data_IF_504703982781
#
_entry.id   IF_504703982781
#
_cell.length_a   1.000
_cell.length_b   1.000
_cell.length_c   1.000
_cell.angle_alpha   90.00
_cell.angle_beta   90.00
_cell.angle_gamma   90.00
#
_symmetry.space_group_name_H-M   'P 1'
#
loop_
_entity.id
_entity.type
_entity.pdbx_description
1 polymer ?
#
# COMPACT_ATOMS: atom_id res chain seq x y z
N UNK A 1 23.60 -52.46 -38.81
CA UNK A 1 22.99 -51.09 -38.94
C UNK A 1 21.84 -50.52 -37.80
N UNK A 2 21.14 -51.11 -37.17
CA UNK A 2 20.00 -51.05 -36.34
C UNK A 2 20.34 -50.50 -34.91
N UNK A 3 21.73 -50.63 -34.20
CA UNK A 3 21.82 -49.97 -33.13
C UNK A 3 22.86 -48.65 -33.30
N UNK A 4 23.28 -48.14 -34.15
CA UNK A 4 23.57 -46.94 -34.57
C UNK A 4 22.25 -46.00 -34.38
N UNK A 5 21.12 -46.09 -34.97
CA UNK A 5 20.03 -45.79 -35.38
C UNK A 5 19.09 -45.68 -34.28
N UNK A 6 19.27 -46.18 -33.20
CA UNK A 6 18.41 -46.28 -32.23
C UNK A 6 19.76 -45.07 -30.66
N UNK A 7 20.62 -45.12 -30.88
CA UNK A 7 21.36 -44.44 -30.42
C UNK A 7 21.06 -42.60 -30.66
N UNK A 8 21.02 -42.33 -32.27
CA UNK A 8 20.30 -41.40 -33.02
C UNK A 8 19.11 -40.64 -32.13
N UNK A 9 18.11 -41.78 -31.91
CA UNK A 9 16.83 -41.52 -31.79
C UNK A 9 16.44 -41.02 -30.01
N UNK A 10 17.47 -41.81 -29.10
CA UNK A 10 17.62 -41.87 -28.08
C UNK A 10 17.88 -39.79 -27.35
N UNK A 11 19.20 -39.62 -28.37
CA UNK A 11 19.43 -38.17 -28.23
C UNK A 11 18.64 -36.92 -28.57
N UNK A 12 17.79 -37.18 -29.67
CA UNK A 12 16.61 -36.17 -30.03
C UNK A 12 15.77 -36.42 -28.90
N UNK A 13 15.03 -37.40 -28.38
CA UNK A 13 14.04 -37.54 -27.16
C UNK A 13 14.37 -36.89 -26.47
N UNK A 14 15.92 -36.92 -25.67
CA UNK A 14 16.70 -35.85 -24.75
C UNK A 14 16.78 -34.21 -24.78
N UNK A 15 16.58 -34.13 -26.03
CA UNK A 15 16.42 -32.50 -26.27
C UNK A 15 14.90 -31.83 -26.37
N UNK A 16 13.91 -32.71 -26.98
CA UNK A 16 13.03 -32.07 -26.75
C UNK A 16 12.11 -31.77 -25.73
N UNK A 17 12.96 -32.52 -24.36
CA UNK A 17 12.32 -32.56 -23.08
C UNK A 17 13.36 -31.28 -21.85
N UNK A 18 13.80 -30.01 -22.40
CA UNK A 18 13.90 -29.55 -22.36
C UNK A 18 12.56 -27.77 -22.34
N UNK A 19 11.82 -28.10 -23.51
CA UNK A 19 10.71 -27.40 -23.25
C UNK A 19 9.51 -27.76 -22.60
N UNK A 20 10.01 -27.55 -21.24
CA UNK A 20 8.74 -27.21 -20.34
C UNK A 20 8.96 -25.90 -19.74
N UNK A 21 7.81 -25.70 -19.79
CA UNK A 21 7.05 -24.43 -19.24
C UNK A 21 7.64 -23.15 -18.22
N UNK A 22 7.73 -22.21 -18.64
CA UNK A 22 7.45 -20.84 -17.90
C UNK A 22 6.31 -20.85 -17.57
N UNK A 23 5.69 -21.76 -16.53
CA UNK A 23 4.81 -21.68 -15.90
C UNK A 23 4.99 -20.50 -15.05
N UNK A 24 4.82 -19.48 -15.44
CA UNK A 24 4.72 -18.14 -14.13
C UNK A 24 3.31 -18.53 -13.38
N UNK A 25 3.76 -19.27 -11.95
CA UNK A 25 2.30 -19.20 -10.79
C UNK A 25 2.15 -18.07 -10.44
N UNK A 26 0.71 -18.17 -10.79
CA UNK A 26 0.64 -16.22 -10.49
C UNK A 26 0.54 -16.39 -8.86
N UNK A 27 1.32 -17.10 -7.75
CA UNK A 27 1.34 -16.74 -6.55
C UNK A 27 2.05 -15.64 -6.43
N UNK A 28 1.77 -14.73 -6.08
CA UNK A 28 2.53 -13.50 -4.87
C UNK A 28 3.35 -14.22 -4.37
N UNK A 29 4.19 -13.56 -4.96
CA UNK A 29 5.85 -14.45 -4.38
C UNK A 29 5.95 -14.03 -3.04
N UNK A 30 6.04 -13.96 -1.98
CA UNK A 30 6.99 -13.34 -0.89
C UNK A 30 7.89 -11.89 -1.06
N UNK A 31 8.72 -12.63 -2.64
CA UNK A 31 9.48 -11.72 -2.87
C UNK A 31 9.44 -10.20 -3.62
N UNK A 32 7.78 -10.09 -3.36
CA UNK A 32 7.57 -8.58 -4.03
C UNK A 32 7.50 -7.67 -2.74
N UNK A 33 8.71 -7.22 -3.53
CA UNK A 33 8.99 -5.41 -2.34
C UNK A 33 7.71 -4.74 -2.34
N UNK A 34 7.96 -3.97 -1.38
CA UNK A 34 6.65 -3.06 -1.55
C UNK A 34 7.13 -1.65 -2.66
N UNK A 35 6.08 -1.23 -3.63
CA UNK A 35 6.27 -0.24 -4.01
C UNK A 35 5.62 1.00 -4.05
N UNK A 36 5.94 1.77 -4.13
CA UNK A 36 5.52 3.71 -4.06
C UNK A 36 4.60 3.23 -5.57
N UNK A 37 3.31 3.66 -5.25
CA UNK A 37 2.38 3.67 -6.36
C UNK A 37 1.73 5.43 -6.67
N UNK A 38 1.17 5.78 -5.79
CA UNK A 38 0.96 7.09 -5.99
C UNK A 38 1.20 7.91 -5.04
N UNK A 39 1.43 9.20 -4.93
CA UNK A 39 1.67 10.22 -3.64
C UNK A 39 1.28 11.38 -3.86
N UNK A 40 0.03 11.82 -2.64
CA UNK A 40 -0.31 13.08 -2.72
C UNK A 40 0.01 14.51 -1.99
N UNK A 41 -0.30 15.67 -2.40
CA UNK A 41 -0.44 16.18 -1.64
C UNK A 41 -1.00 16.81 -0.65
N UNK A 42 -1.12 17.45 0.78
CA UNK A 42 -2.16 17.91 1.19
C UNK A 42 -3.54 18.36 1.05
N UNK A 43 -3.46 18.94 -0.37
CA UNK A 43 -4.93 19.41 -1.42
C UNK A 43 -5.13 18.36 -2.46
N UNK A 44 -4.67 16.88 -1.91
CA UNK A 44 -4.98 15.97 -3.01
C UNK A 44 -4.60 16.02 -4.22
N UNK A 45 -3.93 17.04 -4.29
CA UNK A 45 -2.98 16.56 -5.74
C UNK A 45 -2.07 15.41 -5.61
N UNK A 46 -2.00 15.01 -7.31
CA UNK A 46 -0.72 13.78 -7.44
C UNK A 46 0.44 14.65 -7.79
N UNK A 47 1.47 13.97 -6.29
CA UNK A 47 2.94 14.66 -7.29
C UNK A 47 3.81 13.12 -6.96
N UNK A 48 3.30 12.51 -7.43
CA UNK A 48 3.73 11.10 -7.96
C UNK A 48 2.98 9.98 -8.16
N UNK A 49 3.04 9.52 -9.26
CA UNK A 49 2.72 7.92 -9.77
C UNK A 49 1.17 8.38 -10.18
N UNK A 50 0.05 7.12 -9.82
CA UNK A 50 -1.36 7.55 -10.73
C UNK A 50 -2.33 6.99 -9.74
N UNK A 51 -3.22 7.57 -9.46
CA UNK A 51 -4.32 7.78 -8.49
C UNK A 51 -4.96 6.66 -9.36
N UNK A 52 -5.31 6.92 -10.51
CA UNK A 52 -5.84 5.25 -11.18
C UNK A 52 -5.59 4.08 -10.71
N UNK A 53 -3.92 4.02 -11.17
CA UNK A 53 -3.15 2.64 -10.85
C UNK A 53 -3.37 2.12 -9.68
N UNK A 54 -3.60 3.04 -8.37
CA UNK A 54 -4.00 2.89 -6.94
C UNK A 54 -5.24 2.11 -6.81
N UNK A 55 -6.57 2.88 -7.22
CA UNK A 55 -7.32 2.30 -7.76
C UNK A 55 -7.40 0.85 -8.24
N UNK A 56 -7.42 0.84 -9.51
CA UNK A 56 -7.15 -0.55 -9.73
C UNK A 56 -6.26 -1.56 -9.12
N UNK A 57 -5.61 -1.22 -8.20
CA UNK A 57 -4.49 -2.15 -7.28
C UNK A 57 -5.32 -2.67 -6.40
N UNK A 58 -6.27 -1.37 -5.71
CA UNK A 58 -7.25 -1.62 -4.70
C UNK A 58 -8.18 -2.59 -5.05
N UNK A 59 -9.11 -2.36 -6.04
CA UNK A 59 -9.97 -3.24 -6.65
C UNK A 59 -9.67 -4.68 -7.21
N UNK A 60 -7.97 -4.91 -7.43
CA UNK A 60 -7.82 -6.31 -7.77
C UNK A 60 -7.62 -7.02 -6.02
N UNK A 61 -7.60 -6.10 -4.64
CA UNK A 61 -7.19 -6.81 -3.68
C UNK A 61 -5.70 -7.26 -3.32
N UNK A 62 -4.86 -6.31 -4.32
CA UNK A 62 -3.34 -6.33 -3.40
C UNK A 62 -3.16 -5.16 -1.92
N UNK A 63 -2.40 -5.99 -1.24
CA UNK A 63 -1.78 -5.21 0.10
C UNK A 63 -1.79 -3.86 -0.40
N UNK A 64 -2.21 -2.40 1.10
CA UNK A 64 -2.18 -1.20 0.31
C UNK A 64 -1.45 -1.08 2.12
N UNK A 65 -0.62 -0.16 1.79
CA UNK A 65 0.28 0.92 2.94
C UNK A 65 0.45 2.18 2.60
N UNK A 66 -0.04 3.04 3.63
CA UNK A 66 0.09 4.47 3.75
C UNK A 66 1.35 4.84 4.47
N UNK A 67 1.61 6.09 4.01
CA UNK A 67 2.73 6.39 4.93
C UNK A 67 2.80 8.31 4.92
N UNK A 68 3.44 8.86 5.79
CA UNK A 68 3.33 10.17 5.95
C UNK A 68 4.68 10.81 6.70
N UNK A 69 5.00 11.68 6.21
CA UNK A 69 6.43 11.62 7.20
C UNK A 69 5.86 13.89 8.00
N UNK A 70 6.46 14.05 8.81
CA UNK A 70 7.22 15.37 9.30
C UNK A 70 8.23 15.61 9.69
N UNK A 71 8.72 17.20 9.00
CA UNK A 71 10.49 17.26 9.28
C UNK A 71 10.05 18.80 10.21
N UNK A 72 10.90 19.05 10.90
CA UNK A 72 11.25 20.16 11.62
C UNK A 72 11.28 21.46 10.38
N UNK A 73 10.44 22.88 10.20
CA UNK A 73 10.73 23.87 9.68
C UNK A 73 12.06 24.18 9.78
N UNK A 74 12.99 24.46 11.12
CA UNK A 74 13.91 25.32 11.26
C UNK A 74 15.26 23.65 11.39
N UNK A 75 14.77 22.60 11.35
CA UNK A 75 16.27 21.97 11.53
C UNK A 75 15.45 20.38 10.88
N UNK A 76 15.71 20.35 9.63
CA UNK A 76 15.95 19.65 8.76
C UNK A 76 16.20 18.39 9.03
N UNK A 77 17.25 18.00 10.05
CA UNK A 77 17.46 16.48 10.40
C UNK A 77 16.89 16.10 11.20
N UNK A 78 16.05 16.41 11.49
CA UNK A 78 14.63 15.86 12.94
C UNK A 78 13.45 15.86 11.71
N UNK A 79 13.29 14.76 11.72
CA UNK A 79 11.80 13.78 11.30
C UNK A 79 11.66 12.95 11.94
N UNK A 80 10.06 12.48 11.39
CA UNK A 80 9.47 11.51 11.84
C UNK A 80 9.03 11.15 11.01
N UNK A 81 8.77 9.58 10.62
CA UNK A 81 7.84 9.04 8.95
C UNK A 81 7.21 7.34 9.79
N UNK A 82 5.87 7.99 9.34
CA UNK A 82 4.95 6.68 9.91
C UNK A 82 4.55 5.94 8.52
N UNK A 83 4.46 4.51 8.64
CA UNK A 83 3.83 3.77 7.79
C UNK A 83 3.29 2.78 8.72
N UNK A 84 1.75 2.35 7.39
CA UNK A 84 0.83 1.37 8.40
C UNK A 84 0.03 0.77 7.07
N UNK A 85 0.10 -0.29 7.59
CA UNK A 85 -0.99 -0.69 6.48
C UNK A 85 -2.48 -0.93 6.59
N UNK A 86 -3.10 -0.15 5.43
CA UNK A 86 -4.61 -0.33 4.90
C UNK A 86 -5.54 -1.15 4.96
N UNK A 87 -6.07 -1.63 6.37
CA UNK A 87 -7.35 -2.60 6.75
C UNK A 87 -8.30 -2.73 6.27
N UNK A 88 -8.70 -1.29 5.93
CA UNK A 88 -10.04 -1.56 5.30
C UNK A 88 -10.18 0.37 4.07
N UNK A 89 -10.22 -0.57 2.85
CA UNK A 89 -10.36 0.04 2.04
C UNK A 89 -11.68 0.35 0.96
N UNK A 90 -12.02 1.61 0.67
CA UNK A 90 -13.30 2.05 0.21
C UNK A 90 -12.85 2.91 -0.75
N UNK A 91 -13.76 2.48 -2.07
CA UNK A 91 -13.25 3.12 -3.72
C UNK A 91 -15.02 4.44 -3.01
N UNK A 92 -14.70 5.07 -3.51
CA UNK A 92 -15.93 6.00 -3.38
C UNK A 92 -15.79 6.67 -4.86
N UNK A 93 -17.00 6.51 -5.55
CA UNK A 93 -17.63 7.12 -6.74
C UNK A 93 -16.97 6.82 -8.12
N UNK A 94 -15.77 5.57 -7.47
CA UNK A 94 -14.66 5.26 -8.49
C UNK A 94 -13.48 6.25 -8.93
N UNK A 95 -13.60 7.43 -7.47
CA UNK A 95 -12.28 8.66 -7.85
C UNK A 95 -11.26 8.49 -6.83
N UNK A 96 -12.01 8.20 -5.40
CA UNK A 96 -11.42 8.41 -4.20
C UNK A 96 -11.21 6.92 -3.80
N UNK A 97 -9.89 6.31 -3.11
CA UNK A 97 -9.34 5.84 -2.08
C UNK A 97 -9.67 5.78 -0.74
N UNK A 98 -10.04 5.66 0.58
CA UNK A 98 -10.55 5.82 1.85
C UNK A 98 -9.70 4.66 2.29
N UNK A 99 -8.90 4.89 3.23
CA UNK A 99 -8.18 3.91 4.12
C UNK A 99 -8.41 4.16 5.36
N UNK A 100 -8.93 2.92 6.14
CA UNK A 100 -9.16 3.03 7.22
C UNK A 100 -8.00 2.02 7.94
N UNK A 101 -6.90 2.98 8.89
CA UNK A 101 -5.83 2.19 9.44
C UNK A 101 -5.95 1.66 11.12
N UNK A 102 -5.71 0.33 11.39
CA UNK A 102 -5.87 -0.16 12.82
C UNK A 102 -5.82 1.40 13.85
N UNK A 103 -6.45 1.14 14.66
CA UNK A 103 -6.07 2.11 16.07
C UNK A 103 -4.76 2.21 16.47
N UNK A 104 -4.09 3.27 16.80
CA UNK A 104 -2.95 3.35 17.53
C UNK A 104 -3.32 4.39 18.77
N UNK A 105 -2.22 4.08 19.80
CA UNK A 105 -2.01 5.23 20.97
C UNK A 105 -1.10 6.38 19.86
N UNK A 106 -1.22 7.59 20.32
CA UNK A 106 -0.72 8.84 19.63
C UNK A 106 0.89 8.47 20.33
N UNK A 107 1.59 9.03 20.20
CA UNK A 107 3.09 8.96 20.37
C UNK A 107 3.63 10.05 20.20
N UNK A 108 4.61 10.25 21.00
CA UNK A 108 5.58 11.81 21.01
C UNK A 108 7.21 11.42 21.33
N UNK A 109 7.62 11.61 19.73
CA UNK A 109 9.02 11.81 19.93
C UNK A 109 9.97 12.62 20.03
N UNK A 110 11.34 12.27 21.25
CA UNK A 110 12.63 13.17 21.80
C UNK A 110 13.29 13.27 20.28
N UNK A 111 13.39 14.56 19.91
CA UNK A 111 14.00 14.44 18.58
C UNK A 111 15.20 15.22 18.87
N UNK A 112 15.16 15.97 20.07
CA UNK A 112 16.68 16.28 20.78
C UNK A 112 17.51 15.90 21.57
N UNK A 113 17.16 15.73 22.43
CA UNK A 113 18.13 14.86 23.33
C UNK A 113 19.19 14.12 22.92
N UNK A 114 20.13 13.72 23.67
CA UNK A 114 21.23 12.92 23.47
C UNK A 114 20.74 11.37 22.95
N UNK A 115 20.04 11.23 23.60
CA UNK A 115 19.63 9.68 23.32
C UNK A 115 17.93 9.98 22.55
N UNK A 116 17.82 9.09 20.95
CA UNK A 116 16.50 9.21 20.72
C UNK A 116 15.55 8.34 21.07
N UNK A 117 14.49 8.76 21.84
CA UNK A 117 13.43 7.98 22.31
C UNK A 117 11.55 8.53 21.92
N UNK A 118 10.90 7.46 22.42
CA UNK A 118 9.53 7.74 22.04
C UNK A 118 8.58 7.88 23.28
N UNK A 119 7.29 8.73 23.27
CA UNK A 119 6.34 8.63 24.74
C UNK A 119 5.78 8.19 23.98
N UNK A 120 4.56 6.95 24.72
CA UNK A 120 3.47 6.43 24.36
C UNK A 120 2.28 7.24 25.38
N UNK A 121 1.49 8.25 24.46
CA UNK A 121 0.17 8.63 25.17
C UNK A 121 -1.14 7.99 25.06
N UNK A 122 -1.68 8.69 26.12
CA UNK A 122 -3.06 7.70 26.70
C UNK A 122 -3.76 8.21 25.73
N UNK A 123 -4.10 8.39 24.51
CA UNK A 123 -4.55 9.08 23.80
C UNK A 123 -4.81 7.56 22.72
N UNK A 124 -5.73 7.27 21.97
CA UNK A 124 -5.75 6.11 20.87
C UNK A 124 -6.26 7.10 19.97
N UNK A 125 -6.44 6.75 18.28
CA UNK A 125 -6.71 7.10 17.06
C UNK A 125 -7.32 6.63 16.38
N UNK A 126 -8.22 6.65 15.66
CA UNK A 126 -8.66 6.01 14.74
C UNK A 126 -8.90 6.82 13.04
N UNK A 127 -7.67 6.43 12.12
CA UNK A 127 -8.33 7.19 11.15
C UNK A 127 -8.48 6.50 9.89
N UNK A 128 -9.22 7.38 8.98
CA UNK A 128 -9.63 7.41 7.62
C UNK A 128 -8.46 8.43 6.78
N UNK A 129 -8.04 8.08 6.40
CA UNK A 129 -6.88 8.64 5.83
C UNK A 129 -7.61 8.68 4.03
N UNK A 130 -7.24 9.68 2.89
CA UNK A 130 -7.46 9.79 1.74
C UNK A 130 -6.60 10.14 0.49
N UNK A 131 -7.13 9.94 -0.60
CA UNK A 131 -6.14 9.87 -2.00
C UNK A 131 -7.11 11.64 -2.24
N UNK A 132 -8.33 12.49 -1.69
CA UNK A 132 -8.03 13.67 -1.92
C UNK A 132 -7.28 14.30 -0.78
N UNK A 133 -6.71 14.07 0.51
CA UNK A 133 -5.60 14.73 0.91
C UNK A 133 -6.86 14.69 2.38
N UNK A 134 -7.90 14.48 2.67
CA UNK A 134 -8.50 14.59 4.28
C UNK A 134 -8.02 13.48 5.15
N UNK A 135 -8.42 13.41 6.06
CA UNK A 135 -8.26 13.00 7.63
C UNK A 135 -9.68 13.07 7.48
N UNK A 136 -10.25 11.71 8.72
CA UNK A 136 -11.09 11.92 9.52
C UNK A 136 -10.54 10.74 10.81
N UNK A 137 -11.03 11.74 11.97
CA UNK A 137 -10.76 10.82 12.97
C UNK A 137 -11.46 10.90 14.65
N UNK A 138 -11.30 9.66 14.87
CA UNK A 138 -12.51 9.86 16.18
C UNK A 138 -10.97 9.26 17.28
N UNK A 139 -10.92 9.97 18.02
CA UNK A 139 -9.90 9.86 19.02
C UNK A 139 -10.78 9.31 20.73
N UNK A 140 -9.79 9.03 21.03
CA UNK A 140 -10.05 8.60 22.81
C UNK A 140 -9.35 8.81 23.97
N UNK A 141 -9.25 9.40 24.47
CA UNK A 141 -8.51 10.23 25.51
C UNK A 141 -8.89 9.25 27.15
N UNK A 142 -7.89 8.04 27.30
CA UNK A 142 -8.03 7.79 28.37
C UNK A 142 -7.95 8.24 29.95
N UNK A 143 -7.33 9.37 30.00
CA UNK A 143 -7.26 10.10 30.91
C UNK A 143 -8.65 11.26 31.52
N UNK A 144 -9.31 11.43 30.42
CA UNK A 144 -10.36 12.21 30.98
C UNK A 144 -11.77 11.32 30.38
N UNK A 145 -11.83 9.82 29.87
CA UNK A 145 -12.78 8.91 29.14
C UNK A 145 -14.01 9.53 28.27
N UNK A 146 -12.96 10.21 27.57
CA UNK A 146 -14.01 11.06 26.36
C UNK A 146 -13.59 10.51 25.03
N UNK A 147 -14.26 10.73 24.29
CA UNK A 147 -14.62 10.27 22.65
C UNK A 147 -14.69 11.21 21.85
N UNK A 148 -14.20 11.62 21.15
CA UNK A 148 -14.43 12.94 20.10
C UNK A 148 -14.26 12.01 18.77
N UNK A 149 -15.57 12.50 17.89
CA UNK A 149 -15.63 12.37 16.39
C UNK A 149 -15.47 13.83 15.74
N UNK A 150 -13.90 13.92 15.18
CA UNK A 150 -13.92 15.27 14.18
C UNK A 150 -14.32 14.88 13.02
N UNK A 151 -15.06 16.08 12.32
CA UNK A 151 -15.17 16.12 10.66
C UNK A 151 -14.16 16.02 10.13
N UNK A 152 -14.45 15.07 8.96
CA UNK A 152 -13.40 15.10 7.86
C UNK A 152 -12.75 17.00 7.50
N UNK A 153 -10.85 16.62 7.98
CA UNK A 153 -10.60 18.02 7.77
C UNK A 153 -9.02 17.61 7.13
N UNK A 154 -8.76 18.74 6.66
CA UNK A 154 -7.25 18.61 5.63
C UNK A 154 -6.20 18.01 6.15
N UNK A 155 -5.54 16.84 5.82
CA UNK A 155 -3.96 16.39 6.34
C UNK A 155 -3.05 17.19 6.49
N UNK A 156 -2.18 17.50 7.00
CA UNK A 156 -0.84 18.39 6.69
C UNK A 156 0.25 17.78 5.89
N UNK A 157 0.10 16.42 5.81
CA UNK A 157 1.13 16.19 5.15
C UNK A 157 1.01 15.26 3.70
N UNK A 158 1.76 15.32 2.96
CA UNK A 158 1.73 14.47 2.19
C UNK A 158 1.40 13.01 2.40
N UNK A 159 0.46 11.86 1.61
CA UNK A 159 0.77 10.98 1.83
C UNK A 159 1.04 9.98 0.86
N UNK A 160 2.25 8.93 0.65
CA UNK A 160 2.68 8.10 0.09
C UNK A 160 1.70 6.76 0.09
N UNK A 161 1.54 5.73 -0.74
CA UNK A 161 0.39 4.65 -1.21
C UNK A 161 1.48 3.71 -1.87
N UNK A 162 1.48 2.68 -1.33
CA UNK A 162 2.63 1.90 -1.55
C UNK A 162 2.08 0.12 -1.43
N UNK A 163 2.21 -0.36 -2.73
CA UNK A 163 1.21 -1.58 -2.95
C UNK A 163 2.53 -2.98 -3.00
N UNK A 164 2.03 -4.14 -2.63
CA UNK A 164 2.95 -5.20 -3.00
C UNK A 164 2.34 -5.97 -4.63
N UNK A 165 2.41 -5.22 -5.28
CA UNK A 165 2.20 -6.03 -7.16
C UNK A 165 2.83 -6.66 -7.87
N UNK A 166 2.19 -7.42 -8.77
CA UNK A 166 3.15 -7.72 -10.00
C UNK A 166 3.50 -6.67 -11.05
N UNK A 167 4.78 -6.59 -11.74
CA UNK A 167 5.30 -5.81 -12.74
C UNK A 167 4.42 -6.00 -14.41
N UNK A 168 2.76 -5.82 -14.02
CA UNK A 168 2.11 -5.93 -15.12
C UNK A 168 1.20 -4.47 -14.96
N UNK A 169 0.76 -3.88 -15.77
CA UNK A 169 -0.58 -2.85 -16.14
C UNK A 169 -1.61 -3.63 -15.26
N UNK A 170 -2.23 -2.45 -14.32
CA UNK A 170 -3.39 -2.97 -13.76
C UNK A 170 -5.11 -2.38 -14.76
N UNK A 171 -5.43 -2.93 -15.22
CA UNK A 171 -7.16 -2.15 -15.64
C UNK A 171 -7.89 -2.46 -14.30
N UNK A 172 -8.55 -1.01 -15.06
CA UNK A 172 -9.21 -0.43 -14.17
C UNK A 172 -10.99 -0.46 -14.16
N UNK A 173 -10.70 -1.98 -13.53
CA UNK A 173 -12.33 -2.12 -13.69
C UNK A 173 -13.32 -2.07 -12.30
N UNK A 174 -14.18 -1.81 -12.70
CA UNK A 174 -14.96 -1.40 -10.95
C UNK A 174 -15.40 -2.85 -10.33
N UNK A 175 -15.60 -2.88 -9.06
CA UNK A 175 -15.93 -4.08 -8.21
C UNK A 175 -17.27 -4.61 -8.72
N UNK A 176 -18.42 -3.89 -9.00
CA UNK A 176 -19.36 -3.82 -9.66
C UNK A 176 -19.92 -4.65 -10.66
N UNK A 177 -18.80 -4.71 -11.56
CA UNK A 177 -19.23 -4.95 -13.15
C UNK A 177 -19.15 -6.16 -13.07
N UNK A 178 -19.77 -7.16 -13.65
CA UNK A 178 -19.90 -8.46 -14.10
C UNK A 178 -18.88 -8.88 -15.36
N UNK A 179 -18.31 -9.87 -14.52
CA UNK A 179 -17.38 -10.42 -15.85
C UNK A 179 -18.35 -11.10 -16.68
N UNK A 180 -18.34 -10.57 -18.54
CA UNK A 180 -18.92 -11.09 -19.42
C UNK A 180 -19.70 -12.29 -19.37
N UNK A 181 -20.90 -12.79 -19.09
CA UNK A 181 -21.33 -14.16 -19.46
C UNK A 181 -20.90 -14.67 -20.31
N UNK A 182 -20.57 -15.87 -19.69
CA UNK A 182 -19.45 -17.12 -20.27
C UNK A 182 -20.51 -18.10 -21.14
#
# INVERSE_FOLDING_TARGET
>A
MKSKFLKIVLIVLFLVSCTNQNKKNDTLNDSQAWQLIYKNDPNGNAIFGSKSELLAIARKGYPIRVGWASRRKNDTTRSVEHTVNGDFLTIANGKELFVQIQPFYAQRPQLTGDTLSMTLLPIQSNWILSTNGLISNVSRDFNRDTTIAYPPSQFRYSLSWFAKVPDIPMDDVPLWNEPPAK
#
